data_IF_559221759396
#
_entry.id   IF_559221759396
#
_cell.length_a   1.000
_cell.length_b   1.000
_cell.length_c   1.000
_cell.angle_alpha   90.00
_cell.angle_beta   90.00
_cell.angle_gamma   90.00
#
_symmetry.space_group_name_H-M   'P 1'
#
loop_
_entity.id
_entity.type
_entity.pdbx_description
1 polymer ?
#
# COMPACT_ATOMS: atom_id res chain seq x y z
N UNK A 1 -15.30 -28.52 -1.92
CA UNK A 1 -15.47 -28.70 -1.24
C UNK A 1 -14.70 -27.80 0.08
N UNK A 2 -15.26 -27.19 1.23
CA UNK A 2 -14.20 -26.15 1.61
C UNK A 2 -13.84 -26.61 3.06
N UNK A 3 -12.28 -27.27 2.59
CA UNK A 3 -11.41 -27.11 3.45
C UNK A 3 -11.61 -26.85 4.81
N UNK A 4 -11.90 -25.62 4.76
CA UNK A 4 -12.11 -25.01 6.22
C UNK A 4 -13.03 -25.44 7.32
N UNK A 5 -14.05 -25.46 6.48
CA UNK A 5 -15.29 -25.70 7.23
C UNK A 5 -15.22 -27.20 7.80
N UNK A 6 -14.18 -28.26 6.72
CA UNK A 6 -14.25 -29.31 7.15
C UNK A 6 -13.07 -29.50 8.59
N UNK A 7 -12.21 -28.83 8.64
CA UNK A 7 -11.29 -28.37 9.46
C UNK A 7 -11.97 -27.78 11.06
N UNK A 8 -12.80 -27.51 10.91
CA UNK A 8 -13.55 -26.67 11.74
C UNK A 8 -14.60 -28.19 12.36
N UNK A 9 -15.30 -28.62 11.20
CA UNK A 9 -15.97 -29.55 11.66
C UNK A 9 -14.94 -30.99 12.52
N UNK A 10 -13.79 -30.94 11.69
CA UNK A 10 -13.08 -32.09 12.93
C UNK A 10 -11.95 -31.62 13.85
N UNK A 11 -12.20 -30.17 14.20
CA UNK A 11 -11.35 -29.48 15.12
C UNK A 11 -10.18 -29.36 15.07
N UNK A 12 -10.01 -29.72 14.21
CA UNK A 12 -8.37 -29.56 13.41
C UNK A 12 -8.06 -28.54 13.08
N UNK A 13 -7.96 -27.71 13.69
CA UNK A 13 -7.71 -25.80 13.61
C UNK A 13 -6.55 -25.79 14.79
N UNK A 14 -7.05 -26.39 15.48
CA UNK A 14 -5.34 -26.52 16.43
C UNK A 14 -4.60 -27.51 16.86
N UNK A 15 -3.32 -27.19 16.87
CA UNK A 15 -2.37 -28.47 16.91
C UNK A 15 -2.96 -29.25 18.04
N UNK A 16 -3.16 -30.80 17.58
CA UNK A 16 -3.57 -31.99 19.19
C UNK A 16 -3.11 -31.51 20.77
N UNK A 17 -3.82 -31.57 21.53
CA UNK A 17 -3.89 -31.03 22.92
C UNK A 17 -3.36 -29.73 23.56
N UNK A 18 -3.21 -28.74 22.24
CA UNK A 18 -3.02 -27.27 22.41
C UNK A 18 -4.14 -26.45 23.09
N UNK A 19 -5.36 -26.72 22.59
CA UNK A 19 -6.89 -25.86 22.27
C UNK A 19 -6.84 -25.35 23.86
N UNK A 20 -6.36 -26.37 24.95
CA UNK A 20 -6.75 -25.06 26.18
C UNK A 20 -5.86 -24.20 26.79
N UNK A 21 -4.72 -24.29 25.91
CA UNK A 21 -3.52 -23.21 25.97
C UNK A 21 -3.58 -22.21 25.20
N UNK A 22 -4.69 -22.08 23.99
CA UNK A 22 -4.92 -20.91 23.59
C UNK A 22 -6.56 -20.22 23.78
N UNK A 23 -5.87 -18.64 23.48
CA UNK A 23 -7.14 -17.97 23.70
C UNK A 23 -7.60 -18.00 22.03
N UNK A 24 -8.65 -18.80 21.73
CA UNK A 24 -9.43 -18.96 20.70
C UNK A 24 -9.89 -17.75 20.20
N UNK A 25 -10.54 -16.74 20.43
CA UNK A 25 -10.97 -15.41 19.94
C UNK A 25 -10.03 -14.92 19.62
N UNK A 26 -8.90 -14.45 20.35
CA UNK A 26 -7.21 -13.41 19.45
C UNK A 26 -6.85 -14.69 18.54
N UNK A 27 -6.61 -15.90 17.96
CA UNK A 27 -6.21 -16.49 17.19
C UNK A 27 -6.99 -16.65 15.98
N UNK A 28 -8.23 -16.41 15.99
CA UNK A 28 -9.15 -16.22 15.05
C UNK A 28 -9.27 -14.72 14.58
N UNK A 29 -9.50 -13.61 15.27
CA UNK A 29 -9.48 -12.21 15.31
C UNK A 29 -7.79 -12.03 14.65
N UNK A 30 -6.89 -12.41 14.52
CA UNK A 30 -5.52 -12.17 13.96
C UNK A 30 -5.63 -12.99 12.21
N UNK A 31 -6.11 -14.34 12.68
CA UNK A 31 -6.07 -14.54 11.20
C UNK A 31 -7.15 -13.88 10.06
N UNK A 32 -8.35 -13.27 11.22
CA UNK A 32 -8.99 -12.36 10.40
C UNK A 32 -8.41 -10.84 9.48
N UNK A 33 -7.50 -10.71 10.75
CA UNK A 33 -6.50 -9.60 10.12
C UNK A 33 -5.80 -9.92 8.89
N UNK A 34 -4.98 -11.20 8.94
CA UNK A 34 -4.05 -11.35 8.24
C UNK A 34 -4.36 -11.97 6.94
N UNK A 35 -5.62 -12.41 6.69
CA UNK A 35 -5.99 -13.08 5.57
C UNK A 35 -6.66 -11.54 4.69
N UNK A 36 -7.65 -10.94 5.51
CA UNK A 36 -7.83 -9.80 4.99
C UNK A 36 -6.80 -8.52 4.28
N UNK A 37 -5.18 -8.57 4.79
CA UNK A 37 -4.34 -7.67 4.73
C UNK A 37 -3.60 -8.63 3.38
N UNK A 38 -3.23 -10.16 3.42
CA UNK A 38 -2.71 -11.08 2.57
C UNK A 38 -3.02 -11.10 1.56
N UNK A 39 -4.75 -11.03 1.77
CA UNK A 39 -5.24 -12.39 0.65
C UNK A 39 -6.50 -11.41 0.13
N UNK A 40 -6.70 -9.94 0.31
CA UNK A 40 -8.22 -9.18 -0.01
C UNK A 40 -9.11 -10.07 0.69
N UNK A 41 -9.52 -11.00 1.68
CA UNK A 41 -10.37 -12.42 1.84
C UNK A 41 -10.85 -12.11 3.20
N UNK A 42 -12.46 -11.44 3.27
CA UNK A 42 -12.53 -10.82 4.27
C UNK A 42 -13.73 -12.60 4.72
N UNK A 43 -13.05 -12.82 6.03
CA UNK A 43 -13.77 -13.93 6.52
C UNK A 43 -14.67 -14.08 7.72
N UNK A 44 -16.01 -13.92 8.16
CA UNK A 44 -16.48 -14.36 9.57
C UNK A 44 -16.15 -15.62 10.00
N UNK A 45 -15.17 -15.89 11.09
CA UNK A 45 -15.22 -17.40 11.99
C UNK A 45 -17.03 -17.78 12.45
N UNK A 46 -17.14 -19.35 11.48
CA UNK A 46 -18.49 -19.52 12.06
C UNK A 46 -18.58 -19.63 13.79
N UNK A 47 -17.79 -19.94 14.31
CA UNK A 47 -18.01 -19.09 16.14
C UNK A 47 -17.90 -17.93 16.52
N UNK A 48 -17.53 -17.02 15.62
CA UNK A 48 -17.16 -15.66 15.71
C UNK A 48 -18.69 -14.33 16.35
N UNK A 49 -18.38 -14.13 17.53
CA UNK A 49 -18.98 -13.29 18.19
C UNK A 49 -19.63 -11.97 17.56
N UNK A 50 -20.07 -11.02 17.95
CA UNK A 50 -20.18 -9.84 18.16
C UNK A 50 -19.14 -9.12 17.13
N UNK A 51 -17.73 -8.84 18.09
CA UNK A 51 -16.56 -7.93 17.55
C UNK A 51 -15.89 -9.29 16.00
N UNK A 52 -16.00 -10.43 15.75
CA UNK A 52 -15.73 -10.97 14.81
C UNK A 52 -16.24 -10.49 13.60
N UNK A 53 -17.81 -9.97 13.73
CA UNK A 53 -18.54 -9.68 12.86
C UNK A 53 -18.11 -8.14 12.26
N UNK A 54 -18.08 -7.13 13.39
CA UNK A 54 -17.61 -6.42 13.49
C UNK A 54 -16.52 -5.78 12.55
N UNK A 55 -15.58 -7.00 13.21
CA UNK A 55 -14.33 -6.63 12.41
C UNK A 55 -14.17 -7.24 10.85
N UNK A 56 -14.79 -7.94 10.65
CA UNK A 56 -15.03 -8.78 8.83
C UNK A 56 -15.57 -7.29 8.39
N UNK A 57 -16.95 -7.11 8.87
CA UNK A 57 -17.38 -5.71 8.42
C UNK A 57 -15.94 -4.32 8.02
N UNK A 58 -15.42 -3.91 8.94
CA UNK A 58 -14.61 -2.93 9.03
C UNK A 58 -14.03 -3.59 7.73
N UNK A 59 -13.10 -4.94 8.02
CA UNK A 59 -12.16 -5.05 6.98
C UNK A 59 -12.68 -5.25 5.62
N UNK A 60 -14.09 -5.42 5.11
CA UNK A 60 -14.75 -5.22 3.61
C UNK A 60 -14.67 -3.91 3.21
N UNK A 61 -15.10 -3.09 4.37
CA UNK A 61 -15.07 -1.32 3.68
C UNK A 61 -13.76 -0.69 3.45
N UNK A 62 -12.44 -1.49 4.52
CA UNK A 62 -11.08 -0.84 4.78
C UNK A 62 -10.80 -0.99 3.42
N UNK A 63 -11.40 -2.33 2.77
CA UNK A 63 -11.02 -3.09 1.46
C UNK A 63 -11.28 -1.95 0.23
N UNK A 64 -12.72 -2.04 0.45
CA UNK A 64 -13.52 -1.07 -0.60
C UNK A 64 -12.82 0.52 -0.82
N UNK A 65 -11.32 0.89 0.32
CA UNK A 65 -11.49 2.46 0.38
C UNK A 65 -12.82 2.89 1.63
N UNK A 66 -13.38 2.56 1.75
CA UNK A 66 -14.44 3.44 2.22
C UNK A 66 -14.40 3.29 4.02
N UNK A 67 -13.08 4.50 4.35
CA UNK A 67 -12.44 4.46 5.54
C UNK A 67 -13.49 5.08 6.62
N UNK A 68 -14.45 6.05 6.15
CA UNK A 68 -15.57 6.56 7.09
C UNK A 68 -16.66 5.51 7.46
N UNK A 69 -17.09 4.96 6.97
CA UNK A 69 -17.95 3.51 7.12
C UNK A 69 -16.90 2.51 7.90
N UNK A 70 -15.91 2.30 7.54
CA UNK A 70 -15.17 1.41 8.24
C UNK A 70 -14.83 1.71 9.82
N UNK A 71 -14.68 3.05 10.03
CA UNK A 71 -14.18 3.85 11.41
C UNK A 71 -15.89 3.70 12.55
N UNK A 72 -17.12 3.78 11.59
CA UNK A 72 -18.32 3.93 11.98
C UNK A 72 -18.67 2.70 12.59
N UNK A 73 -18.56 1.44 11.78
CA UNK A 73 -18.85 0.21 12.13
C UNK A 73 -17.61 -0.42 13.34
N UNK A 74 -16.64 0.30 13.88
CA UNK A 74 -15.84 -0.11 15.18
C UNK A 74 -16.65 0.79 15.99
N UNK A 75 -16.65 1.93 15.73
CA UNK A 75 -17.49 2.83 17.28
C UNK A 75 -18.78 2.42 17.66
N UNK A 76 -19.74 1.60 16.35
CA UNK A 76 -20.90 1.63 17.15
C UNK A 76 -20.54 -0.45 17.69
N UNK A 77 -19.27 -1.18 17.24
CA UNK A 77 -18.94 -2.19 17.78
C UNK A 77 -18.29 -2.09 19.06
N UNK A 78 -17.63 -0.80 19.51
CA UNK A 78 -16.69 -0.57 20.41
C UNK A 78 -15.75 -1.24 21.25
N UNK A 79 -15.25 -2.39 20.32
CA UNK A 79 -14.40 -3.18 20.93
C UNK A 79 -13.39 -2.22 20.93
N UNK A 80 -11.93 -2.63 21.84
CA UNK A 80 -10.89 -2.68 21.68
C UNK A 80 -10.25 -3.23 20.59
N UNK A 81 -9.71 -2.61 19.71
CA UNK A 81 -8.19 -3.13 18.90
C UNK A 81 -7.38 -4.14 19.58
N UNK A 82 -7.49 -4.96 19.45
CA UNK A 82 -6.59 -6.45 20.00
C UNK A 82 -5.00 -6.41 19.21
N UNK A 83 -4.66 -6.02 17.96
CA UNK A 83 -3.70 -6.22 17.25
C UNK A 83 -2.85 -4.95 16.85
N UNK A 84 -1.38 -4.53 16.94
CA UNK A 84 -0.92 -3.49 15.69
C UNK A 84 -1.33 -3.26 14.56
N UNK A 85 -1.84 -4.73 13.56
CA UNK A 85 -2.37 -4.12 12.41
C UNK A 85 -3.68 -3.78 12.08
N UNK A 86 -4.86 -4.02 13.20
CA UNK A 86 -5.89 -3.45 13.31
C UNK A 86 -6.26 -1.77 13.74
N UNK A 87 -5.16 -1.47 15.01
CA UNK A 87 -4.74 -0.06 15.22
C UNK A 87 -4.14 0.10 14.32
N UNK A 88 -3.23 0.06 13.10
CA UNK A 88 -2.75 0.76 12.41
C UNK A 88 -4.24 1.32 10.99
N UNK A 89 -4.76 -0.06 10.49
CA UNK A 89 -5.89 -0.09 9.99
C UNK A 89 -6.86 1.18 10.30
N UNK A 90 -7.13 1.28 11.76
CA UNK A 90 -7.65 2.22 12.27
C UNK A 90 -7.26 4.22 12.25
N UNK A 91 -5.93 3.46 12.39
CA UNK A 91 -5.02 5.16 12.22
C UNK A 91 -5.06 5.37 11.01
N UNK A 92 -5.02 4.23 9.85
CA UNK A 92 -5.15 4.85 8.58
C UNK A 92 -6.63 5.38 8.15
N UNK A 93 -7.68 4.72 8.22
CA UNK A 93 -8.85 5.11 8.28
C UNK A 93 -9.67 6.75 8.52
N UNK A 94 -9.22 6.81 10.05
CA UNK A 94 -8.84 8.68 10.52
C UNK A 94 -7.75 9.16 10.18
N UNK A 95 -7.01 8.69 9.53
CA UNK A 95 -5.96 10.19 9.10
C UNK A 95 -6.31 9.94 7.42
N UNK A 96 -7.42 9.37 6.44
CA UNK A 96 -7.55 9.52 5.62
C UNK A 96 -8.59 10.79 4.85
N UNK A 97 -9.85 10.91 7.03
CA UNK A 97 -10.38 11.70 6.77
C UNK A 97 -9.40 12.99 7.59
N UNK A 98 -8.45 13.01 7.74
CA UNK A 98 -7.84 14.15 8.23
C UNK A 98 -8.14 14.11 9.94
N UNK A 99 -8.60 13.20 10.37
CA UNK A 99 -9.30 13.33 11.68
C UNK A 99 -8.57 12.87 12.57
N UNK A 100 -8.17 13.70 14.01
CA UNK A 100 -7.17 14.13 14.56
C UNK A 100 -7.44 12.81 15.99
N UNK A 101 -8.71 12.00 15.52
CA UNK A 101 -8.48 10.82 16.12
C UNK A 101 -7.56 9.95 15.93
N UNK A 102 -7.01 10.12 14.54
CA UNK A 102 -6.17 9.05 14.80
C UNK A 102 -4.91 8.83 15.65
N UNK A 103 -4.10 9.75 15.83
CA UNK A 103 -3.35 10.15 16.53
C UNK A 103 -3.10 9.22 18.00
N UNK A 104 -3.97 8.82 18.84
CA UNK A 104 -3.75 7.85 19.68
C UNK A 104 -3.44 6.62 19.47
N UNK A 105 -4.51 6.16 17.73
CA UNK A 105 -3.72 5.06 17.94
C UNK A 105 -2.53 5.28 17.24
N UNK A 106 -1.86 6.25 16.19
CA UNK A 106 -0.47 6.30 15.85
C UNK A 106 0.29 5.95 17.06
N UNK A 107 0.04 7.03 18.16
CA UNK A 107 0.79 6.73 19.34
C UNK A 107 1.07 5.79 19.94
N UNK A 108 -0.01 4.50 19.91
CA UNK A 108 0.07 3.23 20.20
C UNK A 108 1.19 2.19 19.55
N UNK A 109 1.35 3.15 18.43
CA UNK A 109 2.14 2.17 17.43
C UNK A 109 3.43 2.23 17.14
N UNK A 110 4.13 3.60 18.08
CA UNK A 110 5.08 3.98 17.74
C UNK A 110 6.44 3.13 18.52
N UNK A 111 6.13 2.18 19.78
CA UNK A 111 6.96 1.48 20.41
C UNK A 111 7.42 0.40 19.99
N UNK A 112 6.41 -0.08 18.55
CA UNK A 112 6.43 -1.63 18.04
C UNK A 112 6.43 -1.81 16.48
N UNK A 113 6.18 -0.27 15.87
CA UNK A 113 5.99 -0.35 14.96
C UNK A 113 5.88 1.04 14.46
N UNK A 114 6.79 1.96 14.54
CA UNK A 114 7.31 3.37 14.42
C UNK A 114 7.66 3.62 13.08
N UNK A 115 7.99 2.81 12.42
CA UNK A 115 7.49 3.01 10.82
C UNK A 115 6.16 3.11 10.32
N UNK A 116 5.46 2.23 10.98
CA UNK A 116 3.89 2.35 10.49
C UNK A 116 3.40 3.57 11.08
N UNK A 117 3.98 4.04 12.79
CA UNK A 117 3.54 5.33 13.37
C UNK A 117 3.32 6.75 11.89
N UNK A 118 5.21 6.25 11.95
CA UNK A 118 5.77 7.42 11.06
C UNK A 118 4.70 7.93 9.50
N UNK A 119 4.55 6.37 8.91
CA UNK A 119 4.17 6.11 7.82
C UNK A 119 2.53 7.21 7.83
N UNK A 120 1.31 6.73 8.76
CA UNK A 120 0.50 7.02 9.21
C UNK A 120 0.19 8.76 9.68
N UNK A 121 1.71 9.39 10.45
CA UNK A 121 1.34 10.57 10.60
C UNK A 121 1.93 11.55 9.98
N UNK A 122 2.53 11.13 7.85
CA UNK A 122 2.48 12.12 7.26
C UNK A 122 0.86 12.14 6.80
N UNK A 123 0.54 11.02 6.50
CA UNK A 123 -0.96 10.65 5.97
C UNK A 123 -1.88 11.72 6.60
N UNK A 124 -2.14 11.32 7.92
CA UNK A 124 -2.71 12.58 8.97
C UNK A 124 -2.29 14.05 8.53
N UNK A 125 -1.64 14.38 8.96
CA UNK A 125 -0.98 15.81 8.01
C UNK A 125 -1.20 16.05 6.97
N UNK A 126 -1.06 15.65 6.16
CA UNK A 126 -1.59 15.87 4.72
C UNK A 126 -2.91 15.94 4.30
N UNK A 127 -3.37 14.60 5.40
CA UNK A 127 -5.36 15.20 4.83
C UNK A 127 -5.70 16.65 6.23
N UNK A 128 -4.87 17.28 6.62
CA UNK A 128 -5.26 18.04 7.98
C UNK A 128 -4.74 19.09 6.80
N UNK A 129 -3.97 19.17 5.62
CA UNK A 129 -4.00 20.72 4.83
C UNK A 129 -2.46 20.90 5.85
N UNK A 130 -1.70 20.49 6.21
CA UNK A 130 -0.61 20.59 7.84
C UNK A 130 0.64 20.42 6.99
N UNK A 131 0.91 20.92 6.02
CA UNK A 131 2.07 20.88 4.67
C UNK A 131 3.58 20.56 5.01
N UNK A 132 3.56 21.52 5.73
CA UNK A 132 5.33 22.04 6.76
C UNK A 132 5.30 20.44 7.14
N UNK A 133 4.42 19.83 8.09
CA UNK A 133 4.58 19.17 9.03
C UNK A 133 4.29 17.58 8.40
N UNK A 134 3.56 17.66 7.12
CA UNK A 134 3.77 16.45 6.78
C UNK A 134 5.35 16.37 5.67
N UNK A 135 5.32 17.45 5.19
CA UNK A 135 6.76 17.45 4.57
C UNK A 135 7.99 17.21 5.56
N UNK A 136 8.14 17.75 6.84
CA UNK A 136 9.20 17.06 8.04
C UNK A 136 8.86 15.80 8.13
N UNK A 137 7.60 15.40 8.29
CA UNK A 137 7.24 14.02 8.35
C UNK A 137 7.76 13.13 7.16
N UNK A 138 7.87 13.01 6.36
CA UNK A 138 8.01 12.27 4.99
C UNK A 138 10.02 11.93 5.01
N UNK A 139 10.68 13.16 6.08
CA UNK A 139 11.97 12.47 6.22
C UNK A 139 12.07 11.70 7.36
N UNK A 140 11.50 11.97 8.58
CA UNK A 140 11.43 10.71 9.40
C UNK A 140 10.70 9.80 9.38
N UNK A 141 9.49 9.40 8.51
CA UNK A 141 9.37 8.01 8.21
C UNK A 141 10.13 7.25 7.26
N UNK A 142 10.70 8.10 5.79
CA UNK A 142 11.82 7.44 5.29
C UNK A 142 13.01 7.24 5.58
N UNK A 143 13.11 7.51 6.89
CA UNK A 143 14.53 7.40 8.14
C UNK A 143 13.93 6.04 8.87
N UNK A 144 12.97 5.68 9.61
CA UNK A 144 12.91 4.93 10.09
C UNK A 144 12.50 3.51 9.05
N UNK A 145 12.15 3.78 7.91
CA UNK A 145 12.11 2.58 6.75
C UNK A 145 13.73 2.21 6.27
N UNK A 146 14.24 3.26 6.64
CA UNK A 146 15.54 2.87 6.22
C UNK A 146 17.12 2.09 7.12
N UNK A 147 16.28 2.08 8.47
CA UNK A 147 16.58 1.47 9.97
C UNK A 147 15.74 0.22 9.98
N UNK A 148 14.48 -0.15 9.70
CA UNK A 148 13.46 -1.16 9.81
C UNK A 148 12.60 -1.53 8.35
N UNK A 149 12.88 -2.55 7.83
CA UNK A 149 12.32 -3.12 6.73
C UNK A 149 10.72 -3.79 7.26
N UNK A 150 10.05 -3.24 8.40
CA UNK A 150 9.31 -4.18 8.69
C UNK A 150 8.27 -3.38 8.79
N UNK A 151 7.59 -2.78 7.71
CA UNK A 151 6.11 -1.89 7.86
C UNK A 151 5.92 -2.93 6.29
N UNK A 152 4.08 -3.26 6.79
CA UNK A 152 3.20 -4.01 6.25
C UNK A 152 2.81 -3.09 5.12
N UNK A 153 2.66 -3.68 4.34
CA UNK A 153 2.43 -3.74 2.86
C UNK A 153 1.17 -2.03 2.27
N UNK A 154 -0.20 -2.07 2.45
CA UNK A 154 -0.76 -1.46 2.85
C UNK A 154 -0.34 0.06 3.41
N UNK A 155 0.49 0.09 4.58
CA UNK A 155 0.67 1.13 4.97
C UNK A 155 2.27 2.12 4.14
N UNK A 156 2.86 1.14 3.80
CA UNK A 156 4.18 1.93 2.94
C UNK A 156 3.91 2.27 1.84
N UNK A 157 3.01 1.57 0.82
CA UNK A 157 1.89 2.13 -0.16
C UNK A 157 1.50 3.03 -0.07
N UNK A 158 1.03 3.36 1.02
CA UNK A 158 0.22 4.95 1.27
C UNK A 158 0.62 5.93 1.57
N UNK A 159 2.13 5.78 2.20
CA UNK A 159 3.75 6.61 2.18
C UNK A 159 3.74 6.97 0.71
N UNK A 160 4.28 6.04 0.28
CA UNK A 160 4.93 6.57 -1.13
C UNK A 160 3.76 6.99 -1.90
N UNK A 161 2.44 6.86 -1.75
CA UNK A 161 1.05 7.66 -2.95
C UNK A 161 1.58 8.86 -2.42
N UNK A 162 1.35 9.01 -1.16
CA UNK A 162 0.63 10.40 -0.34
C UNK A 162 2.31 11.46 -0.37
N UNK A 163 3.65 10.90 -0.91
CA UNK A 163 4.67 11.56 -1.03
C UNK A 163 4.90 11.87 -2.59
N UNK A 164 4.17 11.73 -3.49
CA UNK A 164 3.98 11.60 -4.79
C UNK A 164 3.20 12.67 -4.60
N UNK A 165 1.56 12.43 -4.56
CA UNK A 165 0.98 13.66 -4.20
C UNK A 165 1.31 14.82 -3.36
N UNK A 166 2.10 14.59 -2.16
CA UNK A 166 2.64 15.88 -2.30
C UNK A 166 3.50 17.26 -2.55
N UNK A 167 4.46 15.75 -3.44
CA UNK A 167 5.42 16.38 -4.38
C UNK A 167 4.78 16.77 -5.53
N UNK A 168 4.07 16.90 -5.80
CA UNK A 168 3.08 17.04 -6.76
C UNK A 168 2.42 18.65 -7.12
N UNK A 169 2.45 19.05 -5.44
CA UNK A 169 1.49 20.60 -5.44
C UNK A 169 2.40 21.20 -5.42
N UNK A 170 3.75 21.08 -4.73
CA UNK A 170 4.57 22.17 -4.43
C UNK A 170 6.29 21.83 -4.73
N UNK A 171 6.59 21.96 -5.12
CA UNK A 171 8.48 22.02 -5.66
C UNK A 171 9.43 22.05 -4.42
N UNK A 172 9.02 22.87 -3.44
CA UNK A 172 9.70 22.78 -2.36
C UNK A 172 9.37 21.78 -1.89
N UNK A 173 8.06 21.48 -1.60
CA UNK A 173 7.78 19.95 -0.92
C UNK A 173 8.60 18.77 -1.78
N UNK A 174 8.68 18.61 -2.82
CA UNK A 174 9.14 17.93 -4.45
C UNK A 174 11.08 17.87 -3.35
N UNK A 175 10.93 18.75 -3.43
CA UNK A 175 12.74 18.51 -3.08
C UNK A 175 12.86 17.79 -1.52
N UNK A 176 12.24 18.58 -0.44
CA UNK A 176 12.51 17.53 0.51
C UNK A 176 11.86 15.58 0.57
N UNK A 177 10.95 15.71 -0.38
CA UNK A 177 10.73 14.19 -1.02
C UNK A 177 11.12 13.96 -1.36
N UNK A 178 12.07 14.49 -2.73
CA UNK A 178 12.78 13.86 -3.46
C UNK A 178 14.19 13.53 -2.65
N UNK A 179 15.18 14.37 -1.61
CA UNK A 179 16.01 13.85 -0.72
C UNK A 179 15.65 12.28 0.23
N UNK A 180 14.67 12.62 1.03
CA UNK A 180 14.16 11.79 1.76
C UNK A 180 13.74 9.99 0.65
N UNK A 181 13.82 10.25 -0.64
CA UNK A 181 13.38 9.46 -1.41
C UNK A 181 14.95 8.91 -1.71
N UNK A 182 16.17 9.31 -1.70
CA UNK A 182 17.23 9.48 -2.71
C UNK A 182 18.03 8.28 -2.31
N UNK A 183 17.69 8.27 -0.68
CA UNK A 183 18.88 6.74 -0.34
C UNK A 183 17.76 5.36 -0.59
N UNK A 184 18.57 4.11 -0.68
CA UNK A 184 17.73 3.20 -0.48
C UNK A 184 16.90 2.67 1.21
N UNK A 185 16.79 2.18 1.16
CA UNK A 185 15.19 1.26 2.15
C UNK A 185 16.26 -0.16 2.70
N UNK A 186 16.24 -0.31 3.95
CA UNK A 186 16.39 -1.49 4.79
C UNK A 186 16.34 -2.55 3.97
N UNK A 187 17.89 -2.99 3.90
CA UNK A 187 17.77 -4.56 3.00
C UNK A 187 16.81 -4.32 1.22
N UNK A 188 17.35 -3.12 1.16
CA UNK A 188 16.41 -2.81 -0.45
C UNK A 188 15.00 -3.40 -0.19
N UNK A 189 14.08 -3.03 0.97
CA UNK A 189 12.90 -3.24 0.91
C UNK A 189 12.19 -2.06 0.03
N UNK A 190 10.76 -2.25 -0.74
CA UNK A 190 10.01 -2.00 -1.41
C UNK A 190 11.43 -0.82 -2.24
N UNK A 191 12.08 -1.26 -2.79
CA UNK A 191 13.09 -0.33 -4.13
C UNK A 191 12.63 -0.22 -5.39
N UNK A 192 11.61 -1.14 -5.83
CA UNK A 192 11.04 -0.53 -6.74
C UNK A 192 9.79 0.10 -6.52
N UNK A 193 9.24 0.36 -5.67
CA UNK A 193 7.82 1.49 -5.63
C UNK A 193 8.91 2.84 -4.94
N UNK A 194 10.57 2.54 -4.32
CA UNK A 194 11.10 3.67 -4.28
C UNK A 194 11.45 4.50 -5.13
N UNK A 195 12.18 3.53 -6.17
CA UNK A 195 12.20 4.34 -7.42
C UNK A 195 11.21 4.72 -8.30
N UNK A 196 10.25 3.84 -8.55
CA UNK A 196 8.61 4.91 -9.37
C UNK A 196 8.69 5.98 -8.34
N UNK A 197 8.51 6.29 -7.09
CA UNK A 197 8.36 7.34 -6.03
C UNK A 197 9.33 8.81 -6.53
N UNK A 198 10.70 8.15 -6.63
CA UNK A 198 11.79 9.14 -6.84
C UNK A 198 11.31 9.54 -8.23
N UNK A 199 11.34 8.94 -9.38
CA UNK A 199 11.20 9.28 -10.44
C UNK A 199 9.89 10.36 -10.76
N UNK A 200 9.12 9.70 -9.98
CA UNK A 200 7.09 10.70 -10.07
C UNK A 200 7.90 12.26 -9.61
N UNK A 201 8.76 12.48 -8.38
CA UNK A 201 9.19 13.66 -7.72
C UNK A 201 9.90 14.07 -8.15
N UNK A 202 11.40 13.41 -9.11
CA UNK A 202 11.91 13.90 -10.51
C UNK A 202 11.44 15.05 -11.30
N UNK A 203 10.04 14.37 -11.57
CA UNK A 203 9.55 15.01 -12.71
C UNK A 203 9.13 16.27 -12.86
N UNK A 204 8.45 16.49 -11.15
CA UNK A 204 8.12 18.17 -11.08
C UNK A 204 9.90 19.05 -10.60
N UNK A 205 10.62 18.30 -10.49
CA UNK A 205 11.83 18.89 -10.34
C UNK A 205 12.43 19.36 -11.47
N UNK A 206 12.62 18.69 -12.83
CA UNK A 206 12.68 19.09 -13.90
C UNK A 206 13.57 18.00 -14.62
N UNK A 207 13.79 18.55 -15.73
CA UNK A 207 14.34 17.39 -16.64
C UNK A 207 15.63 17.12 -16.41
N UNK A 208 16.52 17.91 -15.66
CA UNK A 208 17.79 16.98 -15.25
C UNK A 208 17.74 16.21 -14.31
N UNK A 209 16.76 16.33 -13.61
CA UNK A 209 17.36 15.78 -12.02
C UNK A 209 15.83 14.51 -12.40
N UNK A 210 15.09 14.60 -13.39
CA UNK A 210 14.69 12.86 -14.22
C UNK A 210 15.52 12.22 -14.56
N UNK A 211 16.00 12.72 -15.64
CA UNK A 211 17.14 12.14 -16.28
C UNK A 211 17.84 11.12 -15.25
N UNK A 212 18.95 12.00 -14.54
CA UNK A 212 19.40 11.28 -13.58
C UNK A 212 19.06 9.99 -12.75
N UNK A 213 17.40 10.35 -11.91
CA UNK A 213 16.66 9.78 -11.40
C UNK A 213 16.46 8.09 -12.27
N UNK A 214 16.07 8.56 -13.81
CA UNK A 214 15.93 7.36 -14.61
C UNK A 214 17.15 6.64 -15.27
N UNK A 215 18.47 7.07 -14.85
CA UNK A 215 19.16 6.43 -15.71
C UNK A 215 20.01 5.79 -14.51
N UNK A 216 19.94 5.62 -13.27
CA UNK A 216 19.36 4.40 -12.02
C UNK A 216 18.78 3.04 -12.52
N UNK A 217 17.96 3.29 -13.29
CA UNK A 217 17.15 2.58 -13.61
C UNK A 217 17.42 1.78 -15.19
N UNK A 218 18.68 1.88 -15.97
CA UNK A 218 19.56 1.50 -16.69
C UNK A 218 20.08 0.06 -16.14
N UNK A 219 20.21 -0.93 -16.51
CA UNK A 219 19.73 -1.00 -18.68
C UNK A 219 18.49 -1.61 -18.36
N UNK A 220 17.93 -1.64 -17.43
CA UNK A 220 16.27 -2.46 -17.42
C UNK A 220 15.68 -1.44 -16.77
N UNK A 221 14.65 -0.48 -17.31
CA UNK A 221 13.93 0.09 -16.93
C UNK A 221 12.41 -0.73 -16.68
N UNK A 222 12.04 0.25 -15.96
CA UNK A 222 10.51 0.15 -15.63
C UNK A 222 9.80 0.00 -16.72
N UNK A 223 8.90 -1.38 -17.01
CA UNK A 223 8.28 -1.45 -18.88
C UNK A 223 7.12 -1.34 -18.16
N UNK A 224 6.71 -0.57 -17.98
CA UNK A 224 5.10 0.47 -17.96
C UNK A 224 5.17 1.54 -18.99
N UNK A 225 4.00 1.45 -19.59
CA UNK A 225 3.80 2.35 -20.74
C UNK A 225 3.84 4.04 -20.31
N UNK A 226 3.48 4.01 -18.96
CA UNK A 226 3.53 5.82 -18.37
C UNK A 226 5.22 6.16 -17.90
N UNK A 227 6.17 5.05 -17.80
CA UNK A 227 7.07 5.21 -17.27
C UNK A 227 8.09 5.17 -18.82
N UNK A 228 7.95 4.27 -19.66
CA UNK A 228 8.93 4.39 -21.28
C UNK A 228 8.47 5.98 -20.99
N UNK A 229 7.34 6.26 -21.21
CA UNK A 229 6.66 7.87 -22.15
C UNK A 229 7.72 9.06 -21.59
N UNK A 230 7.77 8.73 -19.79
CA UNK A 230 8.74 9.66 -18.98
C UNK A 230 9.81 9.73 -19.39
N UNK A 231 10.56 8.61 -19.83
CA UNK A 231 11.87 8.28 -20.50
C UNK A 231 12.45 8.86 -21.11
N UNK A 232 11.24 8.37 -22.62
CA UNK A 232 11.30 9.09 -23.84
C UNK A 232 11.69 10.43 -24.09
N UNK A 233 10.49 11.13 -23.28
CA UNK A 233 11.22 12.76 -23.25
C UNK A 233 11.83 13.34 -22.59
N UNK A 234 12.42 12.55 -21.48
CA UNK A 234 13.70 13.09 -20.16
C UNK A 234 14.57 12.94 -21.21
N UNK A 235 14.94 12.23 -21.90
CA UNK A 235 16.03 11.42 -22.36
C UNK A 235 16.22 12.24 -23.45
N UNK A 236 14.76 12.54 -24.69
CA UNK A 236 14.72 13.47 -25.82
C UNK A 236 15.54 15.31 -25.52
N UNK A 237 15.08 15.42 -24.17
CA UNK A 237 15.13 16.82 -23.63
C UNK A 237 16.01 17.21 -23.34
N UNK A 238 17.09 16.17 -22.47
CA UNK A 238 18.34 16.49 -22.49
C UNK A 238 19.83 16.00 -23.18
N UNK A 239 19.06 15.59 -24.21
CA UNK A 239 20.08 15.05 -25.30
C UNK A 239 21.14 13.82 -24.77
N UNK A 240 20.53 13.09 -23.92
CA UNK A 240 20.19 11.95 -23.35
C UNK A 240 21.25 10.78 -24.16
N UNK A 241 22.40 9.95 -24.02
CA UNK A 241 22.83 8.85 -25.15
C UNK A 241 21.85 7.89 -25.27
N UNK A 242 21.21 7.66 -24.55
CA UNK A 242 20.41 6.81 -24.41
C UNK A 242 18.64 6.85 -25.39
N UNK A 243 18.51 8.19 -25.73
CA UNK A 243 17.13 9.04 -26.32
C UNK A 243 16.93 7.75 -27.64
N UNK A 244 17.73 7.39 -27.93
CA UNK A 244 17.41 6.59 -29.30
C UNK A 244 16.77 5.10 -28.80
N UNK A 245 17.49 4.75 -27.73
CA UNK A 245 16.49 3.32 -26.92
C UNK A 245 15.61 3.40 -26.40
N UNK A 246 15.46 4.56 -25.76
CA UNK A 246 14.15 4.94 -25.22
C UNK A 246 12.96 5.15 -26.27
N UNK A 247 13.27 5.77 -27.45
CA UNK A 247 12.08 5.52 -28.22
C UNK A 247 11.56 4.74 -28.70
N UNK A 248 12.90 3.52 -28.70
CA UNK A 248 12.49 2.39 -29.52
C UNK A 248 12.06 1.51 -28.37
N UNK A 249 12.26 1.03 -27.46
CA UNK A 249 11.40 0.42 -25.83
C UNK A 249 10.25 1.04 -25.93
N UNK A 250 9.58 2.51 -26.04
CA UNK A 250 8.52 2.74 -26.07
C UNK A 250 7.29 2.29 -27.35
N UNK A 251 8.23 2.10 -28.61
CA UNK A 251 7.47 1.76 -29.77
C UNK A 251 7.32 0.39 -29.74
N UNK A 252 8.26 -0.22 -28.68
CA UNK A 252 8.20 -1.71 -28.79
C UNK A 252 7.04 -2.60 -27.60
N UNK A 253 6.85 -1.15 -27.10
CA UNK A 253 5.63 -1.99 -25.73
C UNK A 253 4.91 -1.39 -26.50
N UNK A 254 4.13 -0.61 -27.15
CA UNK A 254 3.18 -0.39 -28.11
C UNK A 254 2.47 -1.00 -29.10
N UNK A 255 3.98 -1.91 -30.01
CA UNK A 255 2.97 -2.70 -30.66
C UNK A 255 2.95 -4.52 -30.21
N UNK A 256 3.79 -4.19 -29.05
CA UNK A 256 3.50 -5.70 -28.08
C UNK A 256 1.18 -5.60 -27.30
N UNK A 257 1.68 -4.57 -26.98
CA UNK A 257 -0.38 -4.33 -26.81
C UNK A 257 -1.22 -4.35 -27.80
N UNK A 258 -0.82 -3.78 -29.22
CA UNK A 258 -1.78 -3.61 -30.08
C UNK A 258 -2.01 -5.00 -30.77
N UNK A 259 -0.91 -5.89 -30.74
CA UNK A 259 -0.94 -6.88 -31.12
C UNK A 259 -1.59 -8.24 -30.05
N UNK A 260 -1.74 -8.48 -28.90
CA UNK A 260 -2.40 -8.49 -27.71
C UNK A 260 -3.85 -7.77 -27.94
N UNK A 261 -4.66 -8.41 -28.73
CA UNK A 261 -6.09 -8.33 -29.31
C UNK A 261 -6.86 -9.68 -28.59
N UNK A 262 -6.55 -9.93 -27.28
CA UNK A 262 -7.59 -11.19 -27.00
C UNK A 262 -8.49 -11.36 -27.97
N UNK A 263 -8.71 -12.44 -28.54
CA UNK A 263 -10.05 -12.73 -29.32
C UNK A 263 -10.50 -13.16 -28.34
N UNK A 264 -11.80 -12.56 -27.80
CA UNK A 264 -12.78 -12.58 -27.22
C UNK A 264 -14.22 -12.93 -28.26
N UNK A 265 -14.00 -14.18 -29.57
CA UNK A 265 -14.56 -14.97 -30.49
C UNK A 265 -15.00 -16.09 -29.95
N UNK A 266 -15.77 -16.26 -29.14
CA UNK A 266 -16.12 -17.74 -29.42
C UNK A 266 -16.65 -18.64 -27.58
N UNK A 267 -17.61 -17.78 -26.95
CA UNK A 267 -18.68 -18.11 -26.31
C UNK A 267 -20.02 -18.26 -26.35
N UNK A 268 -20.11 -18.62 -27.94
CA UNK A 268 -21.87 -18.74 -27.84
C UNK A 268 -22.54 -19.70 -26.69
N UNK A 269 -22.74 -19.46 -25.48
CA UNK A 269 -23.68 -20.61 -25.01
C UNK A 269 -25.01 -20.71 -25.64
N UNK A 270 -24.90 -21.56 -26.44
CA UNK A 270 -25.86 -22.54 -27.01
C UNK A 270 -26.54 -23.13 -25.42
N UNK A 271 -27.61 -22.53 -24.89
CA UNK A 271 -28.67 -23.50 -23.92
C UNK A 271 -29.54 -24.41 -25.23
N UNK A 272 -29.61 -24.89 -24.29
CA UNK A 272 -30.68 -26.63 -24.77
C UNK A 272 -30.99 -27.61 -24.02
N UNK A 273 -31.89 -27.69 -23.03
CA UNK A 273 -32.64 -28.47 -22.32
C UNK A 273 -32.22 -30.07 -22.87
N UNK A 274 -32.34 -31.08 -21.22
CA UNK A 274 -33.18 -31.43 -20.68
C UNK A 274 -32.96 -31.74 -19.25
#
# INVERSE_FOLDING_TARGET
MDMRRLAASLDDQYPAGLRAEFDSDRVLGHRQLIMAMDQGSVNVPPDGGASHRARAELLARYLQFDSRGATNVWEEAGYEPLYPIETAILALCYADEGDARAEPFIARLEAERAGEAAALRVRLYWRQGRIEEAAMAVTVAFARLRESPWVHGHFGEALFITTMEMAALDTAVAKHCYAALSEPLAVFAWESLRRRALCGVAEVLGPEVLTAALAALEPYPIWEQPMLRVRQRAYTATGHPLAGRAASDLAAYRAAASGSRFTSAGRTRSGSSH
#
